data_IF_607901344436
#
_entry.id   IF_607901344436
#
_cell.length_a   1.000
_cell.length_b   1.000
_cell.length_c   1.000
_cell.angle_alpha   90.00
_cell.angle_beta   90.00
_cell.angle_gamma   90.00
#
_symmetry.space_group_name_H-M   'P 1'
#
loop_
_entity.id
_entity.type
_entity.pdbx_description
1 polymer ?
#
# COMPACT_ATOMS: atom_id res chain seq x y z
N UNK A 1 -22.65 -12.30 8.89
CA UNK A 1 -22.65 -12.38 10.31
C UNK A 1 -20.92 -12.02 10.26
N UNK A 2 -21.02 -11.72 11.90
CA UNK A 2 -19.65 -10.88 11.88
C UNK A 2 -18.56 -12.38 12.33
N UNK A 3 -17.29 -12.32 11.39
CA UNK A 3 -16.09 -13.43 11.36
C UNK A 3 -15.81 -13.38 13.25
N UNK A 4 -15.14 -13.87 13.68
CA UNK A 4 -14.73 -14.65 14.67
C UNK A 4 -13.05 -13.95 14.88
N UNK A 5 -12.63 -12.50 15.89
CA UNK A 5 -11.61 -12.38 15.11
C UNK A 5 -11.15 -11.35 14.10
N UNK A 6 -12.15 -10.74 13.62
CA UNK A 6 -12.32 -9.66 12.69
C UNK A 6 -12.89 -8.55 13.42
N UNK A 7 -12.76 -7.74 13.44
CA UNK A 7 -13.89 -6.16 13.41
C UNK A 7 -13.17 -5.16 12.22
N UNK A 8 -14.90 -5.11 11.86
CA UNK A 8 -14.82 -4.18 10.54
C UNK A 8 -15.85 -2.95 11.05
N UNK A 9 -15.26 -1.97 10.37
CA UNK A 9 -16.02 -0.53 10.84
C UNK A 9 -15.76 0.28 9.06
N UNK A 10 -16.58 1.03 8.78
CA UNK A 10 -16.86 1.58 7.29
C UNK A 10 -17.37 3.09 7.98
N UNK A 11 -16.69 4.37 7.59
CA UNK A 11 -16.69 5.72 8.03
C UNK A 11 -16.65 6.60 6.79
N UNK A 12 -17.37 7.82 6.60
CA UNK A 12 -16.61 8.89 5.96
C UNK A 12 -16.02 10.09 6.38
N UNK A 13 -14.57 9.86 6.26
CA UNK A 13 -13.59 10.66 6.34
C UNK A 13 -13.29 11.73 5.04
N UNK A 14 -13.44 13.09 5.38
CA UNK A 14 -13.38 14.60 4.71
C UNK A 14 -14.15 14.14 3.18
N UNK A 15 -15.36 13.36 3.35
CA UNK A 15 -16.52 13.05 2.18
C UNK A 15 -16.20 11.66 1.41
N UNK A 16 -14.82 11.10 1.93
CA UNK A 16 -14.08 10.04 1.37
C UNK A 16 -14.81 8.72 1.98
N UNK A 17 -15.37 7.32 1.46
CA UNK A 17 -16.08 6.28 1.82
C UNK A 17 -14.46 5.47 2.55
N UNK A 18 -14.44 5.41 4.09
CA UNK A 18 -12.98 4.39 4.00
C UNK A 18 -13.72 3.30 5.08
N UNK A 19 -13.01 1.94 4.49
CA UNK A 19 -13.36 0.95 5.47
C UNK A 19 -12.07 0.44 5.95
N UNK A 20 -12.08 0.00 7.15
CA UNK A 20 -10.87 -0.73 7.84
C UNK A 20 -11.56 -1.76 8.39
N UNK A 21 -10.59 -2.92 8.35
CA UNK A 21 -10.97 -4.09 8.74
C UNK A 21 -9.78 -4.66 9.47
N UNK A 22 -9.79 -4.88 10.86
CA UNK A 22 -8.57 -4.97 11.94
C UNK A 22 -8.85 -7.05 12.21
N UNK A 23 -7.65 -7.79 11.66
CA UNK A 23 -7.74 -8.80 12.21
C UNK A 23 -6.92 -8.96 13.60
N UNK A 24 -7.42 -9.31 14.23
CA UNK A 24 -7.31 -9.42 15.97
C UNK A 24 -6.54 -10.08 16.25
N UNK A 25 -6.60 -11.25 15.92
CA UNK A 25 -6.02 -12.54 16.49
C UNK A 25 -5.98 -14.05 15.11
N UNK A 26 -5.59 -14.39 15.78
CA UNK A 26 -4.87 -15.93 14.42
C UNK A 26 -6.28 -16.75 13.71
N UNK A 27 -7.27 -16.62 14.64
CA UNK A 27 -8.69 -16.78 14.53
C UNK A 27 -9.19 -16.27 13.01
N UNK A 28 -9.41 -15.21 13.21
CA UNK A 28 -9.20 -14.10 12.23
C UNK A 28 -8.45 -13.74 10.85
N UNK A 29 -7.10 -14.71 11.52
CA UNK A 29 -5.76 -14.32 10.18
C UNK A 29 -6.07 -15.41 9.35
N UNK A 30 -6.76 -16.49 9.89
CA UNK A 30 -6.86 -17.61 9.01
C UNK A 30 -8.10 -17.97 8.45
N UNK A 31 -9.28 -17.16 8.74
CA UNK A 31 -10.46 -16.75 8.05
C UNK A 31 -10.15 -16.03 7.32
N UNK A 32 -9.44 -15.09 7.04
CA UNK A 32 -9.14 -14.01 5.71
C UNK A 32 -8.16 -14.33 5.16
N UNK A 33 -7.12 -15.40 5.29
CA UNK A 33 -6.00 -15.59 4.41
C UNK A 33 -5.17 -14.46 4.73
N UNK A 34 -5.06 -13.58 5.62
CA UNK A 34 -4.27 -12.50 6.14
C UNK A 34 -3.62 -12.27 7.30
N UNK A 35 -2.17 -11.63 7.43
CA UNK A 35 -1.49 -11.62 9.05
C UNK A 35 -2.57 -10.59 10.35
N UNK A 36 -2.67 -11.03 11.48
CA UNK A 36 -3.10 -10.10 12.29
C UNK A 36 -2.52 -8.68 12.04
N UNK A 37 -3.16 -6.97 11.99
CA UNK A 37 -2.93 -6.10 11.77
C UNK A 37 -4.27 -5.19 11.22
N UNK A 38 -4.18 -4.35 10.42
CA UNK A 38 -5.29 -3.46 9.98
C UNK A 38 -5.06 -3.28 8.80
N UNK A 39 -6.30 -3.05 8.02
CA UNK A 39 -6.26 -3.22 6.92
C UNK A 39 -7.21 -2.17 6.14
N UNK A 40 -6.82 -0.95 5.76
CA UNK A 40 -7.86 0.00 4.89
C UNK A 40 -8.32 0.16 4.11
N UNK A 41 -9.00 0.47 3.56
CA UNK A 41 -9.74 0.72 1.93
C UNK A 41 -10.03 2.06 2.41
N UNK A 42 -9.48 2.97 1.06
CA UNK A 42 -10.20 4.31 0.61
C UNK A 42 -10.77 4.20 -0.57
N UNK A 43 -11.53 4.32 -0.91
CA UNK A 43 -12.54 4.39 -2.46
C UNK A 43 -12.43 6.01 -2.96
N UNK A 44 -11.65 5.60 -3.83
CA UNK A 44 -11.76 7.00 -4.80
C UNK A 44 -12.70 7.18 -5.80
N UNK A 45 -13.53 7.57 -4.95
CA UNK A 45 -14.86 8.28 -5.79
C UNK A 45 -14.16 9.64 -7.21
N UNK A 46 -15.41 9.80 -7.86
CA UNK A 46 -14.76 10.93 -9.04
C UNK A 46 -15.19 12.35 -8.70
N UNK A 47 -14.63 12.24 -7.18
CA UNK A 47 -14.83 13.50 -6.90
C UNK A 47 -13.35 14.26 -7.25
N UNK A 48 -13.10 15.42 -6.33
CA UNK A 48 -12.12 16.45 -6.57
C UNK A 48 -10.95 15.97 -5.45
N UNK A 49 -9.60 15.63 -6.53
CA UNK A 49 -8.39 15.06 -5.58
C UNK A 49 -7.99 16.13 -3.97
N UNK A 50 -8.73 16.88 -3.94
CA UNK A 50 -7.98 17.51 -2.80
C UNK A 50 -9.01 16.85 -1.27
N UNK A 51 -10.12 16.17 -1.34
CA UNK A 51 -10.16 15.32 -0.52
C UNK A 51 -10.10 14.40 0.33
N UNK A 52 -9.57 13.38 -1.40
CA UNK A 52 -9.07 11.89 -1.08
C UNK A 52 -7.36 12.20 -0.98
N UNK A 53 -6.43 13.76 -0.88
CA UNK A 53 -5.30 13.76 -0.57
C UNK A 53 -5.33 14.04 0.99
N UNK A 54 -6.00 14.46 1.40
CA UNK A 54 -6.54 14.95 2.64
C UNK A 54 -7.28 13.85 3.76
N UNK A 55 -7.50 12.79 2.74
CA UNK A 55 -8.23 11.56 3.63
C UNK A 55 -6.63 10.73 3.64
N UNK A 56 -5.88 10.62 2.59
CA UNK A 56 -5.08 9.83 2.40
C UNK A 56 -4.16 10.22 3.93
N UNK A 57 -3.90 11.54 3.54
CA UNK A 57 -3.11 12.74 4.99
C UNK A 57 -3.36 11.86 5.98
N UNK A 58 -4.18 11.87 6.32
CA UNK A 58 -5.00 11.69 7.68
C UNK A 58 -4.78 10.12 8.21
N UNK A 59 -5.14 9.60 7.25
CA UNK A 59 -4.42 7.90 7.17
C UNK A 59 -3.23 7.37 7.45
N UNK A 60 -2.52 8.25 6.78
CA UNK A 60 -0.94 8.19 7.32
C UNK A 60 -0.48 8.99 8.44
N UNK A 61 -1.03 9.77 8.84
CA UNK A 61 -0.52 10.55 9.95
C UNK A 61 -0.69 9.50 11.30
N UNK A 62 -1.93 8.50 11.03
CA UNK A 62 -2.48 7.74 12.29
C UNK A 62 -1.67 6.45 12.52
N UNK A 63 -1.42 5.70 11.48
CA UNK A 63 -0.48 4.88 11.19
C UNK A 63 0.61 4.94 11.12
N UNK A 64 1.43 5.81 10.76
CA UNK A 64 2.69 6.06 10.45
C UNK A 64 3.60 6.70 12.23
N UNK A 65 4.93 5.64 12.65
CA UNK A 65 4.72 6.60 14.13
C UNK A 65 5.83 7.50 14.05
N UNK A 66 6.08 8.29 15.16
CA UNK A 66 6.73 9.76 14.71
C UNK A 66 8.30 9.49 14.48
N UNK A 67 8.89 10.07 13.69
CA UNK A 67 10.45 9.71 13.31
C UNK A 67 10.61 9.66 11.65
N UNK A 68 12.17 9.53 11.09
CA UNK A 68 12.34 9.35 9.84
C UNK A 68 11.66 8.59 9.45
N UNK A 69 11.19 8.67 7.94
CA UNK A 69 10.22 8.11 6.99
C UNK A 69 11.45 6.99 5.82
N UNK A 70 11.52 6.34 5.75
CA UNK A 70 11.63 5.55 4.27
C UNK A 70 10.28 5.27 3.60
N UNK A 71 10.21 5.71 2.11
CA UNK A 71 9.27 5.60 1.05
C UNK A 71 9.85 4.83 0.09
N UNK A 72 9.22 3.32 0.03
CA UNK A 72 9.82 2.63 -1.33
C UNK A 72 8.78 2.60 -2.61
N UNK A 73 9.14 3.36 -3.40
CA UNK A 73 8.07 2.95 -4.77
C UNK A 73 9.03 1.21 -5.35
N UNK A 74 7.83 0.65 -5.80
CA UNK A 74 8.02 -0.93 -6.39
C UNK A 74 6.86 -0.85 -7.46
N UNK A 75 7.88 -1.66 -8.25
CA UNK A 75 7.34 -1.77 -9.60
C UNK A 75 8.47 -0.97 -10.87
N UNK A 76 7.66 -1.45 -12.19
CA UNK A 76 8.30 -1.21 -13.26
C UNK A 76 7.73 0.33 -13.88
N UNK A 77 9.31 1.05 -13.87
CA UNK A 77 8.51 2.46 -14.22
C UNK A 77 8.02 2.59 -15.69
N UNK A 78 8.46 1.43 -16.60
CA UNK A 78 7.88 1.77 -18.07
C UNK A 78 6.73 0.80 -18.39
N UNK A 79 6.19 0.01 -17.19
CA UNK A 79 4.32 -0.37 -17.36
C UNK A 79 3.91 0.10 -16.98
N UNK A 80 2.91 0.77 -17.58
CA UNK A 80 1.93 1.83 -17.03
C UNK A 80 0.94 0.97 -15.65
N UNK A 81 0.93 -0.09 -16.03
CA UNK A 81 0.33 -0.71 -15.00
C UNK A 81 1.06 -1.27 -13.24
N UNK A 82 2.10 -0.83 -13.69
CA UNK A 82 3.14 -1.66 -12.51
C UNK A 82 3.98 -0.15 -12.31
N UNK A 83 3.91 1.06 -12.90
CA UNK A 83 4.51 2.60 -12.62
C UNK A 83 3.96 3.62 -11.33
N UNK A 84 3.18 2.77 -10.41
CA UNK A 84 2.45 3.78 -9.20
C UNK A 84 3.26 3.90 -8.61
N UNK A 85 4.12 2.99 -8.14
CA UNK A 85 4.88 2.93 -7.00
C UNK A 85 6.01 3.85 -7.28
N UNK A 86 6.98 3.96 -8.31
CA UNK A 86 7.90 4.58 -8.94
C UNK A 86 7.12 5.96 -9.13
N UNK A 87 5.92 6.39 -9.84
CA UNK A 87 5.39 7.70 -10.05
C UNK A 87 5.22 8.37 -8.74
N UNK A 88 5.00 7.50 -7.70
CA UNK A 88 4.51 8.01 -6.23
C UNK A 88 5.94 8.63 -5.37
N UNK A 89 6.73 8.28 -5.70
CA UNK A 89 8.33 9.00 -5.49
C UNK A 89 8.61 9.68 -6.05
N UNK A 90 8.49 9.77 -7.09
CA UNK A 90 9.04 11.45 -7.96
C UNK A 90 8.03 12.40 -7.70
N UNK A 91 6.85 12.24 -7.02
CA UNK A 91 6.01 13.57 -6.93
C UNK A 91 6.17 13.65 -4.93
N UNK A 92 7.36 12.77 -4.16
CA UNK A 92 7.66 13.12 -3.10
C UNK A 92 8.69 14.63 -3.18
N UNK A 93 8.15 15.32 -1.89
CA UNK A 93 9.59 16.13 -1.82
C UNK A 93 10.22 15.34 -0.51
N UNK A 94 11.23 14.98 -0.80
CA UNK A 94 12.60 14.19 -0.14
C UNK A 94 13.31 15.07 0.82
N UNK A 95 12.81 15.36 2.17
CA UNK A 95 13.59 16.40 3.20
C UNK A 95 14.61 15.58 4.16
N UNK A 96 14.71 14.70 3.77
CA UNK A 96 15.87 14.19 5.12
C UNK A 96 17.09 15.23 5.32
N UNK A 97 18.07 15.59 3.76
CA UNK A 97 19.20 16.19 3.30
C UNK A 97 19.17 17.50 4.16
N UNK A 98 17.61 17.98 3.60
CA UNK A 98 17.50 19.24 3.84
C UNK A 98 16.90 19.52 5.67
N UNK A 99 16.89 18.84 6.04
CA UNK A 99 16.16 18.69 7.93
C UNK A 99 18.31 18.48 8.52
N UNK A 100 18.90 17.88 7.68
CA UNK A 100 20.00 17.09 8.64
C UNK A 100 20.94 18.65 8.28
N UNK A 101 21.01 19.45 7.02
CA UNK A 101 21.51 20.51 6.92
C UNK A 101 21.36 21.62 7.70
N UNK A 102 20.04 21.81 8.39
CA UNK A 102 19.34 22.57 10.01
C UNK A 102 19.04 24.03 9.43
N UNK A 103 19.42 24.06 7.66
CA UNK A 103 18.39 25.37 6.88
C UNK A 103 16.84 25.21 7.27
N UNK A 104 16.58 27.05 7.14
CA UNK A 104 15.25 27.26 7.43
C UNK A 104 14.72 27.13 5.68
N UNK A 105 13.63 27.11 5.28
CA UNK A 105 12.39 26.64 6.49
C UNK A 105 12.67 25.35 6.51
N UNK A 106 13.27 24.04 6.14
CA UNK A 106 13.38 23.31 6.98
C UNK A 106 13.25 21.88 7.98
N UNK A 107 13.87 23.49 8.90
CA UNK A 107 14.25 23.35 10.67
C UNK A 107 12.85 22.53 11.31
N UNK A 108 12.60 21.48 11.58
CA UNK A 108 11.33 21.15 12.50
C UNK A 108 10.44 20.07 11.44
N UNK A 109 10.49 19.74 10.05
CA UNK A 109 10.50 19.24 8.96
C UNK A 109 10.36 17.35 9.58
N UNK A 110 9.49 16.63 9.06
CA UNK A 110 10.01 15.02 9.08
C UNK A 110 10.76 14.97 8.12
N UNK A 111 12.16 14.05 8.62
CA UNK A 111 13.00 13.53 7.68
C UNK A 111 12.37 12.37 6.82
N UNK A 112 12.45 12.48 5.46
CA UNK A 112 11.42 11.84 4.63
C UNK A 112 12.74 11.90 3.46
N UNK A 113 13.06 10.02 3.16
CA UNK A 113 14.00 9.56 2.20
C UNK A 113 13.05 8.64 1.11
N UNK A 114 13.57 9.11 0.11
CA UNK A 114 12.35 7.95 -0.98
C UNK A 114 13.53 6.75 -2.10
N UNK A 115 13.24 6.02 -2.49
CA UNK A 115 13.64 4.97 -3.61
C UNK A 115 12.87 4.32 -4.31
N UNK A 116 12.96 4.11 -5.69
CA UNK A 116 12.68 2.90 -6.65
C UNK A 116 13.26 1.96 -6.76
N UNK A 117 12.70 0.87 -5.84
CA UNK A 117 13.90 -0.56 -6.34
C UNK A 117 13.84 -1.39 -7.65
N UNK A 118 12.63 -0.76 -8.93
CA UNK A 118 12.99 -1.35 -10.11
C UNK A 118 12.37 -2.70 -9.80
N UNK A 119 12.52 -3.55 -10.93
CA UNK A 119 11.83 -5.05 -10.66
C UNK A 119 13.17 -5.89 -10.60
N UNK A 120 13.36 -6.97 -10.03
CA UNK A 120 14.15 -8.24 -10.04
C UNK A 120 14.57 -8.01 -11.46
N UNK A 121 14.08 -8.53 -12.94
CA UNK A 121 15.24 -8.34 -14.07
C UNK A 121 15.78 -6.97 -14.26
N UNK A 122 15.30 -6.22 -13.69
CA UNK A 122 16.33 -4.22 -14.25
C UNK A 122 17.49 -5.10 -13.36
N UNK A 123 17.28 -5.00 -11.82
CA UNK A 123 18.71 -4.75 -10.97
C UNK A 123 19.51 -5.95 -10.72
N UNK A 124 18.28 -7.49 -11.10
CA UNK A 124 19.42 -8.41 -10.18
C UNK A 124 19.10 -8.91 -9.10
N UNK A 125 18.62 -7.72 -8.13
CA UNK A 125 18.36 -7.73 -7.05
C UNK A 125 17.05 -7.95 -6.65
N UNK A 126 16.86 -8.62 -5.01
CA UNK A 126 15.53 -8.69 -4.45
C UNK A 126 15.13 -7.36 -4.09
N UNK A 127 13.77 -6.93 -4.38
CA UNK A 127 13.08 -5.99 -3.77
C UNK A 127 13.38 -5.65 -2.37
N UNK A 128 12.99 -6.71 -1.67
CA UNK A 128 13.44 -6.62 -0.10
C UNK A 128 14.96 -6.31 0.47
N UNK A 129 15.96 -6.68 -0.61
CA UNK A 129 17.13 -6.73 -0.04
C UNK A 129 17.60 -5.10 -0.33
N UNK A 130 17.45 -4.79 -1.74
CA UNK A 130 17.25 -3.30 -1.26
C UNK A 130 16.68 -2.15 -0.31
N UNK A 131 15.81 -2.49 0.02
CA UNK A 131 14.79 -1.91 1.00
C UNK A 131 15.60 -1.91 1.85
N UNK A 132 15.91 -3.28 2.59
CA UNK A 132 16.73 -3.59 3.65
C UNK A 132 18.11 -2.87 3.88
N UNK A 133 18.49 -2.74 2.49
CA UNK A 133 20.19 -1.98 2.79
C UNK A 133 20.08 -0.25 2.73
N UNK A 134 18.86 0.05 2.16
CA UNK A 134 18.83 1.59 2.23
C UNK A 134 17.82 1.89 3.76
N UNK A 135 17.50 1.10 4.43
CA UNK A 135 16.80 1.12 5.83
C UNK A 135 18.22 0.97 7.06
N UNK A 136 19.06 0.45 6.36
CA UNK A 136 20.47 -0.28 7.42
C UNK A 136 21.01 1.21 7.63
N UNK A 137 21.21 2.23 6.15
CA UNK A 137 21.88 3.08 5.86
C UNK A 137 21.06 4.46 6.69
N UNK A 138 20.00 4.92 6.26
CA UNK A 138 18.55 5.82 7.29
C UNK A 138 18.27 5.41 8.36
N UNK A 139 18.38 4.31 8.77
CA UNK A 139 17.53 3.73 10.26
C UNK A 139 15.89 4.73 9.80
N UNK A 140 15.08 4.40 9.55
CA UNK A 140 13.84 4.86 9.69
C UNK A 140 13.28 4.57 10.55
N UNK A 141 12.46 5.13 11.10
CA UNK A 141 11.33 5.06 12.44
C UNK A 141 10.15 3.89 11.77
N UNK A 142 9.77 3.96 10.40
CA UNK A 142 8.94 2.65 9.49
C UNK A 142 9.32 3.23 8.03
N UNK A 143 9.08 2.40 7.24
CA UNK A 143 8.72 2.01 5.72
C UNK A 143 7.51 2.05 5.03
N UNK A 144 7.51 3.25 4.54
CA UNK A 144 6.08 2.78 3.29
C UNK A 144 6.66 2.16 1.85
N UNK A 145 5.58 1.19 1.67
CA UNK A 145 5.96 0.92 0.84
C UNK A 145 4.52 0.90 -0.16
N UNK A 146 5.23 1.24 -1.73
CA UNK A 146 4.07 1.79 -2.19
C UNK A 146 4.05 0.85 -3.65
N UNK A 147 3.31 -0.09 -4.02
CA UNK A 147 3.55 -0.38 -4.74
C UNK A 147 1.92 -0.83 -5.96
N UNK A 148 2.04 -1.66 -7.14
CA UNK A 148 0.75 -2.22 -7.86
C UNK A 148 0.30 -3.64 -7.41
N UNK A 149 -1.27 -3.43 -6.82
CA UNK A 149 -2.40 -4.85 -6.33
C UNK A 149 -2.91 -4.92 -7.45
N UNK A 150 -3.09 -6.46 -7.56
CA UNK A 150 -4.11 -7.23 -8.05
C UNK A 150 -5.35 -6.79 -7.54
N UNK A 151 -6.43 -6.61 -8.66
CA UNK A 151 -7.39 -6.23 -8.63
C UNK A 151 -8.44 -7.77 -8.44
N UNK A 152 -9.06 -8.14 -7.56
CA UNK A 152 -10.38 -9.21 -7.01
C UNK A 152 -11.43 -8.62 -7.26
N UNK A 153 -12.13 -7.63 -8.19
CA UNK A 153 -12.96 -7.57 -8.45
C UNK A 153 -12.79 -6.69 -9.19
N UNK A 154 -13.33 -6.23 -10.29
CA UNK A 154 -13.56 -4.90 -11.45
C UNK A 154 -13.94 -3.85 -11.03
N UNK A 155 -14.51 -3.66 -10.29
CA UNK A 155 -14.52 -2.37 -9.31
C UNK A 155 -14.62 -1.76 -8.48
N UNK A 156 -12.75 -2.35 -8.31
CA UNK A 156 -11.63 -1.93 -7.35
C UNK A 156 -10.91 -1.41 -8.18
N UNK A 157 -10.53 -1.51 -9.77
CA UNK A 157 -9.65 -1.55 -10.44
C UNK A 157 -9.51 -0.06 -10.79
N UNK A 158 -8.32 0.62 -10.22
CA UNK A 158 -8.10 2.20 -9.85
C UNK A 158 -8.72 2.98 -9.28
N UNK A 159 -10.00 2.08 -8.19
CA UNK A 159 -10.41 3.07 -8.03
C UNK A 159 -10.77 2.95 -6.13
N UNK A 160 -9.70 2.48 -5.49
CA UNK A 160 -9.45 2.12 -4.26
C UNK A 160 -7.95 2.25 -4.04
N UNK A 161 -7.71 2.87 -2.79
CA UNK A 161 -6.72 2.82 -1.99
C UNK A 161 -6.27 2.29 -0.82
N UNK A 162 -5.57 1.26 -1.24
CA UNK A 162 -5.29 0.22 -0.02
C UNK A 162 -4.07 0.22 1.16
N UNK A 163 -4.31 0.15 2.40
CA UNK A 163 -3.12 0.52 3.42
C UNK A 163 -3.28 -0.53 4.48
N UNK A 164 -2.37 -1.30 4.70
CA UNK A 164 -1.86 -2.17 5.69
C UNK A 164 -0.56 -2.33 6.07
N UNK A 165 -1.02 -2.13 7.82
CA UNK A 165 0.97 -2.07 8.47
C UNK A 165 1.31 -3.51 8.73
N UNK A 166 0.90 -4.58 8.07
CA UNK A 166 1.52 -5.39 8.06
C UNK A 166 2.13 -6.05 6.82
N UNK A 167 2.52 -4.94 5.82
CA UNK A 167 3.80 -4.84 5.07
C UNK A 167 3.16 -5.52 3.65
N UNK A 168 3.40 -5.73 2.79
CA UNK A 168 3.22 -6.74 1.69
C UNK A 168 4.31 -7.53 1.02
N UNK A 169 3.97 -8.68 0.16
CA UNK A 169 4.64 -9.92 -0.67
C UNK A 169 4.53 -9.01 -1.61
N UNK A 170 5.72 -8.00 -2.74
CA UNK A 170 6.39 -7.64 -3.66
C UNK A 170 5.54 -8.88 -5.07
N UNK A 171 4.70 -8.63 -6.16
CA UNK A 171 4.33 -9.54 -7.00
C UNK A 171 3.08 -10.85 -6.53
N UNK A 172 3.15 -10.81 -5.19
CA UNK A 172 2.11 -11.92 -4.87
C UNK A 172 0.50 -11.86 -5.63
N UNK A 173 0.45 -10.85 -6.16
CA UNK A 173 -1.16 -10.69 -6.85
C UNK A 173 -0.80 -11.66 -8.32
N UNK A 174 0.13 -11.77 -8.39
CA UNK A 174 0.45 -12.39 -9.92
C UNK A 174 1.69 -13.72 -9.75
N UNK A 175 1.32 -14.47 -8.66
CA UNK A 175 2.20 -15.71 -8.26
C UNK A 175 3.37 -16.03 -7.97
N UNK A 176 4.25 -14.81 -8.02
CA UNK A 176 5.38 -14.53 -7.82
C UNK A 176 5.63 -14.54 -6.48
N UNK A 177 6.51 -15.46 -5.47
CA UNK A 177 6.85 -15.36 -4.16
C UNK A 177 7.91 -15.03 -4.39
N UNK A 178 7.96 -13.63 -3.17
CA UNK A 178 9.08 -12.73 -3.29
C UNK A 178 9.40 -13.02 -1.69
N UNK A 179 10.54 -12.13 -1.16
CA UNK A 179 10.56 -11.72 0.17
C UNK A 179 9.45 -10.84 0.79
N UNK A 180 8.92 -11.07 1.68
CA UNK A 180 7.77 -10.34 2.43
C UNK A 180 8.35 -9.04 2.59
N UNK A 181 7.84 -7.98 2.66
CA UNK A 181 8.01 -6.39 3.06
C UNK A 181 7.22 -6.15 4.26
N UNK A 182 7.78 -6.56 5.77
CA UNK A 182 6.93 -6.65 6.85
C UNK A 182 8.47 -6.05 8.10
N UNK A 183 7.81 -6.17 9.23
CA UNK A 183 8.58 -5.52 10.39
C UNK A 183 9.75 -6.91 10.51
N UNK A 184 9.20 -8.15 10.33
CA UNK A 184 10.44 -9.24 10.90
C UNK A 184 11.29 -9.54 9.66
N UNK A 185 11.05 -8.79 8.08
CA UNK A 185 12.50 -8.83 7.43
C UNK A 185 13.24 -7.27 7.30
N UNK A 186 12.58 -6.64 7.25
CA UNK A 186 13.61 -5.26 7.55
C UNK A 186 13.64 -4.81 8.85
N UNK A 187 13.07 -5.28 10.28
CA UNK A 187 13.29 -4.81 11.54
C UNK A 187 12.94 -3.05 11.59
N UNK A 188 11.95 -3.17 11.17
CA UNK A 188 11.04 -1.84 11.33
C UNK A 188 9.74 -1.55 10.79
N UNK A 189 8.72 -1.08 11.30
CA UNK A 189 7.11 -1.02 10.93
C UNK A 189 7.45 -0.89 9.21
N UNK A 190 6.56 -1.50 8.63
CA UNK A 190 6.00 -1.35 7.30
C UNK A 190 4.77 -1.36 7.05
N UNK A 191 4.69 0.23 6.71
CA UNK A 191 3.13 0.64 6.00
C UNK A 191 2.76 0.17 4.72
N UNK A 192 1.99 -0.85 3.94
CA UNK A 192 2.05 -0.94 2.70
C UNK A 192 1.01 -0.17 2.35
N UNK A 193 1.06 0.90 1.33
CA UNK A 193 -0.06 1.40 0.43
C UNK A 193 0.41 1.06 -0.92
N UNK A 194 -1.46 0.48 -1.27
CA UNK A 194 -1.70 -0.38 -3.03
C UNK A 194 -2.68 0.32 -3.61
N UNK A 195 -2.43 0.14 -4.86
CA UNK A 195 -4.13 0.40 -6.10
C UNK A 195 -3.80 -0.48 -6.97
N UNK A 196 -5.21 -1.14 -7.01
CA UNK A 196 -5.44 -2.27 -7.63
C UNK A 196 -5.32 -1.68 -9.15
N UNK A 197 -4.01 -2.22 -9.97
CA UNK A 197 -3.98 -2.12 -11.35
C UNK A 197 -4.01 -2.46 -12.61
N UNK A 198 -4.00 -3.51 -11.84
CA UNK A 198 -4.33 -5.10 -12.73
C UNK A 198 -5.40 -6.05 -12.43
N UNK A 199 -6.02 -6.64 -13.22
CA UNK A 199 -6.65 -7.99 -12.83
C UNK A 199 -6.63 -9.20 -13.47
N UNK A 200 -6.41 -10.59 -13.03
CA UNK A 200 -6.06 -11.66 -13.92
C UNK A 200 -7.54 -12.07 -14.14
N UNK A 201 -7.43 -12.69 -15.61
CA UNK A 201 -8.29 -13.01 -16.55
C UNK A 201 -9.40 -13.77 -15.90
N UNK A 202 -9.34 -14.83 -14.70
CA UNK A 202 -10.42 -16.04 -14.36
C UNK A 202 -10.89 -14.85 -13.21
N UNK A 203 -10.33 -14.21 -12.82
CA UNK A 203 -11.36 -12.99 -12.10
C UNK A 203 -12.24 -12.16 -12.78
N UNK A 204 -12.05 -11.56 -13.95
CA UNK A 204 -12.70 -10.96 -14.61
C UNK A 204 -14.03 -11.86 -15.23
N UNK A 205 -13.06 -13.11 -15.74
CA UNK A 205 -14.32 -14.09 -16.50
C UNK A 205 -15.31 -14.17 -15.53
N UNK A 206 -15.23 -14.65 -14.15
CA UNK A 206 -16.04 -14.97 -13.13
C UNK A 206 -16.84 -13.83 -13.00
N UNK A 207 -16.32 -12.53 -12.48
CA UNK A 207 -17.52 -11.25 -12.34
C UNK A 207 -18.40 -11.79 -13.17
N UNK A 208 -17.72 -11.23 -14.75
CA UNK A 208 -18.85 -11.07 -16.02
C UNK A 208 -20.04 -11.87 -16.23
N UNK A 209 -19.38 -13.36 -15.70
CA UNK A 209 -20.44 -14.89 -15.70
C UNK A 209 -21.33 -14.31 -14.56
N UNK A 210 -21.16 -14.08 -13.11
CA UNK A 210 -22.43 -13.90 -11.97
C UNK A 210 -22.92 -12.29 -12.80
N UNK A 211 -22.51 -11.01 -13.12
CA UNK A 211 -23.79 -10.16 -13.09
C UNK A 211 -24.55 -10.50 -14.80
N UNK A 212 -23.97 -11.63 -15.48
CA UNK A 212 -24.85 -12.25 -17.14
C UNK A 212 -25.90 -13.35 -16.29
N UNK A 213 -25.61 -13.71 -15.14
CA UNK A 213 -26.59 -14.92 -14.34
C UNK A 213 -27.35 -14.25 -13.48
N UNK A 214 -27.31 -13.00 -13.58
CA UNK A 214 -28.61 -12.22 -12.02
C UNK A 214 -29.31 -11.38 -13.13
N UNK A 215 -29.04 -11.26 -14.65
CA UNK A 215 -29.78 -10.82 -15.49
C UNK A 215 -31.03 -11.87 -16.00
N UNK A 216 -30.00 -12.85 -15.96
CA UNK A 216 -31.16 -14.02 -16.62
C UNK A 216 -31.90 -14.91 -16.21
N UNK A 217 -32.22 -14.34 -14.58
CA UNK A 217 -33.47 -14.78 -13.50
C UNK A 217 -34.66 -13.87 -13.30
N UNK A 218 -35.01 -13.73 -13.94
CA UNK A 218 -36.54 -12.31 -14.30
C UNK A 218 -37.08 -13.49 -15.60
#
# INVERSE_FOLDING_TARGET
GDLSGVATRTERRQGVSVTEVRILDETGARALGKPVGRYVTMELESQPFSPQAACLASLLAELLPRGPVLTAGIGNRDMTCDAIGPTAVDHLLVTRHLVRSGQEPFRGMGELSALCTEVLGGTGMETCELIRAAAGAVRPAAVVAVDALAARSPRRLCRTVQLSDTGLIPGSGVGNHRCALNEDTLHVPVLSIGIPTVIDGATLAADLLEDCLLYTSD
#
